data_IF_523544476592
#
_entry.id   IF_523544476592
#
_cell.length_a   1.000
_cell.length_b   1.000
_cell.length_c   1.000
_cell.angle_alpha   90.00
_cell.angle_beta   90.00
_cell.angle_gamma   90.00
#
_symmetry.space_group_name_H-M   'P 1'
#
loop_
_entity.id
_entity.type
_entity.pdbx_description
1 polymer ?
#
# COMPACT_ATOMS: atom_id res chain seq x y z
N UNK A 1 -33.67 0.09 8.78
CA UNK A 1 -32.83 -0.53 8.48
C UNK A 1 -31.62 -1.66 8.75
N UNK A 2 -31.53 -2.55 8.48
CA UNK A 2 -30.97 -3.66 8.96
C UNK A 2 -29.47 -3.63 9.00
N UNK A 3 -29.20 -3.66 10.55
CA UNK A 3 -27.85 -3.17 10.63
C UNK A 3 -26.63 -4.59 9.68
N UNK A 4 -26.01 -3.86 8.96
CA UNK A 4 -25.13 -4.57 8.27
C UNK A 4 -23.99 -5.50 9.23
N UNK A 5 -24.61 -6.56 9.05
CA UNK A 5 -23.52 -7.65 9.88
C UNK A 5 -22.62 -8.70 8.89
N UNK A 6 -21.22 -8.13 9.18
CA UNK A 6 -20.05 -8.34 8.35
C UNK A 6 -19.68 -10.01 8.98
N UNK A 7 -20.09 -11.09 8.21
CA UNK A 7 -19.64 -12.22 8.34
C UNK A 7 -18.99 -12.52 7.77
N UNK A 8 -17.37 -13.24 8.37
CA UNK A 8 -16.39 -13.29 8.02
C UNK A 8 -16.23 -14.90 7.09
N UNK A 9 -16.91 -14.98 7.72
CA UNK A 9 -16.90 -17.00 7.94
C UNK A 9 -17.47 -17.11 6.02
N UNK A 10 -18.59 -16.19 6.08
CA UNK A 10 -18.98 -16.40 4.34
C UNK A 10 -18.11 -15.94 2.97
N UNK A 11 -17.05 -15.08 3.51
CA UNK A 11 -15.84 -15.04 2.19
C UNK A 11 -14.68 -16.17 1.92
N UNK A 12 -15.61 -15.52 0.82
CA UNK A 12 -14.16 -16.75 -0.09
C UNK A 12 -13.67 -16.64 -1.09
N UNK A 13 -13.53 -15.36 -1.27
CA UNK A 13 -13.00 -14.91 -2.28
C UNK A 13 -12.49 -13.11 -1.64
N UNK A 14 -10.83 -12.53 -2.01
CA UNK A 14 -10.99 -11.08 -1.71
C UNK A 14 -9.89 -10.49 -3.51
N UNK A 15 -10.96 -9.51 -3.67
CA UNK A 15 -10.70 -9.17 -4.73
C UNK A 15 -10.08 -7.81 -4.94
N UNK A 16 -9.04 -7.86 -5.66
CA UNK A 16 -8.27 -6.65 -6.08
C UNK A 16 -8.76 -5.82 -7.50
N UNK A 17 -9.79 -5.35 -7.33
CA UNK A 17 -10.39 -4.88 -8.24
C UNK A 17 -10.05 -3.98 -9.33
N UNK A 18 -9.58 -2.86 -8.53
CA UNK A 18 -8.76 -1.85 -9.67
C UNK A 18 -8.01 -0.82 -9.11
N UNK A 19 -7.25 -0.35 -9.61
CA UNK A 19 -6.05 0.93 -8.99
C UNK A 19 -6.03 1.97 -10.17
N UNK A 20 -5.97 3.59 -9.78
CA UNK A 20 -6.06 4.42 -10.55
C UNK A 20 -5.24 5.74 -9.93
N UNK A 21 -4.26 6.37 -11.09
CA UNK A 21 -3.62 7.48 -10.42
C UNK A 21 -4.05 8.62 -11.34
N UNK A 22 -4.93 9.71 -10.56
CA UNK A 22 -4.72 10.89 -11.48
C UNK A 22 -3.89 11.97 -11.13
N UNK A 23 -3.17 11.92 -12.55
CA UNK A 23 -1.89 13.30 -12.28
C UNK A 23 -2.18 14.71 -11.83
N UNK A 24 -3.84 14.85 -12.96
CA UNK A 24 -4.51 16.34 -11.97
C UNK A 24 -4.77 17.18 -11.27
N UNK A 25 -4.98 15.49 -10.13
CA UNK A 25 -5.42 15.70 -8.76
C UNK A 25 -4.22 15.20 -7.84
N UNK A 26 -3.27 14.83 -8.37
CA UNK A 26 -2.72 13.80 -7.45
C UNK A 26 -3.06 12.45 -6.33
N UNK A 27 -4.13 11.93 -6.81
CA UNK A 27 -5.09 10.92 -6.39
C UNK A 27 -5.01 9.72 -6.88
N UNK A 28 -4.33 9.02 -5.93
CA UNK A 28 -4.60 7.54 -6.11
C UNK A 28 -5.65 6.67 -5.38
N UNK A 29 -6.30 5.69 -6.60
CA UNK A 29 -7.60 5.15 -6.04
C UNK A 29 -7.30 3.51 -5.93
N UNK A 30 -7.54 3.28 -4.49
CA UNK A 30 -7.07 1.30 -4.65
C UNK A 30 -8.79 0.86 -4.36
N UNK A 31 -9.16 0.15 -4.95
CA UNK A 31 -10.44 -0.44 -4.98
C UNK A 31 -10.32 -2.63 -4.29
N UNK A 32 -10.96 -2.83 -3.36
CA UNK A 32 -10.95 -4.20 -3.24
C UNK A 32 -12.62 -4.18 -3.26
N UNK A 33 -12.53 -5.82 -3.42
CA UNK A 33 -13.85 -6.48 -2.81
C UNK A 33 -14.03 -8.05 -2.04
N UNK A 34 -15.09 -8.09 -1.75
CA UNK A 34 -15.38 -9.36 -1.19
C UNK A 34 -16.52 -10.14 -1.83
N UNK A 35 -16.01 -11.39 -2.48
CA UNK A 35 -17.91 -11.96 -3.08
C UNK A 35 -18.97 -11.74 -2.45
N UNK A 36 -18.85 -11.51 -1.20
CA UNK A 36 -20.21 -11.15 -0.65
C UNK A 36 -20.83 -9.68 -0.70
N UNK A 37 -20.43 -9.06 -1.56
CA UNK A 37 -20.26 -8.18 -2.19
C UNK A 37 -20.35 -6.77 -1.10
N UNK A 38 -19.23 -6.60 -0.72
CA UNK A 38 -18.16 -5.84 0.44
C UNK A 38 -17.46 -5.23 -0.98
N UNK A 39 -17.34 -3.66 -0.85
CA UNK A 39 -16.69 -3.06 -1.91
C UNK A 39 -16.18 -1.95 -0.85
N UNK A 40 -14.77 -1.99 -1.24
CA UNK A 40 -13.95 -0.84 -0.20
C UNK A 40 -13.18 -0.23 -1.62
N UNK A 41 -12.64 1.35 -0.93
CA UNK A 41 -11.92 2.19 -1.72
C UNK A 41 -11.17 2.58 -1.09
N UNK A 42 -10.03 3.09 -1.38
CA UNK A 42 -9.17 4.00 -0.47
C UNK A 42 -8.41 4.94 -1.70
N UNK A 43 -8.37 6.22 -0.78
CA UNK A 43 -7.51 7.00 -1.51
C UNK A 43 -6.25 7.44 -1.11
N UNK A 44 -5.38 8.06 -2.01
CA UNK A 44 -4.32 8.29 -1.08
C UNK A 44 -3.82 9.56 -2.10
N UNK A 45 -3.54 10.84 -1.24
CA UNK A 45 -3.43 12.23 -2.21
C UNK A 45 -2.00 12.20 -2.15
N UNK A 46 -0.97 12.62 -2.79
CA UNK A 46 0.40 13.28 -2.95
C UNK A 46 -0.12 14.76 -3.60
N UNK A 47 0.51 15.26 -2.26
CA UNK A 47 0.54 16.96 -2.83
C UNK A 47 1.93 17.48 -3.99
N UNK A 48 1.74 18.23 -4.78
CA UNK A 48 2.20 19.17 -5.73
C UNK A 48 1.65 18.85 -7.28
N UNK A 49 0.16 18.14 -7.75
CA UNK A 49 -0.59 18.22 -8.45
C UNK A 49 -0.60 19.52 -9.30
N UNK A 50 -0.67 19.47 -10.18
CA UNK A 50 -0.57 18.77 -11.21
C UNK A 50 0.35 18.08 -11.78
N UNK A 51 0.91 16.65 -12.11
CA UNK A 51 1.61 16.12 -12.92
C UNK A 51 1.66 15.89 -14.07
N UNK A 52 3.14 16.34 -14.64
CA UNK A 52 3.76 16.18 -15.69
C UNK A 52 4.25 14.88 -15.78
N UNK A 53 3.65 13.68 -16.42
CA UNK A 53 4.29 12.59 -17.01
C UNK A 53 4.25 12.43 -18.75
N UNK A 54 5.32 11.90 -18.71
CA UNK A 54 5.73 11.62 -19.86
C UNK A 54 5.55 9.89 -19.81
N UNK A 55 5.60 9.23 -21.23
CA UNK A 55 5.10 7.88 -21.44
C UNK A 55 5.91 6.82 -20.42
N UNK A 56 7.62 7.10 -20.07
CA UNK A 56 7.90 6.40 -19.30
C UNK A 56 7.99 6.71 -17.89
N UNK A 57 7.53 7.64 -17.47
CA UNK A 57 7.40 7.79 -15.81
C UNK A 57 6.02 7.34 -15.50
N UNK A 58 4.85 7.46 -16.93
CA UNK A 58 3.40 6.94 -16.85
C UNK A 58 3.83 5.47 -16.22
N UNK A 59 3.91 5.08 -16.98
CA UNK A 59 4.57 3.42 -16.80
C UNK A 59 4.97 2.73 -15.50
N UNK A 60 5.90 3.87 -15.14
CA UNK A 60 6.54 3.63 -14.01
C UNK A 60 5.78 3.93 -12.61
N UNK A 61 4.77 4.98 -12.68
CA UNK A 61 3.78 5.50 -11.55
C UNK A 61 2.61 4.66 -11.87
N UNK A 62 2.58 3.77 -12.77
CA UNK A 62 1.60 2.60 -12.94
C UNK A 62 2.06 1.50 -12.36
N UNK A 63 3.09 0.99 -12.82
CA UNK A 63 3.76 -0.19 -11.94
C UNK A 63 3.79 -0.10 -10.19
N UNK A 64 4.11 0.84 -10.09
CA UNK A 64 4.21 1.37 -8.40
C UNK A 64 2.99 1.17 -7.62
N UNK A 65 1.87 1.79 -8.19
CA UNK A 65 0.83 2.37 -7.91
C UNK A 65 -0.09 0.45 -7.82
N UNK A 66 0.52 -0.64 -8.71
CA UNK A 66 -0.14 -2.00 -8.65
C UNK A 66 0.49 -2.30 -7.44
N UNK A 67 1.87 -2.42 -7.02
CA UNK A 67 2.27 -2.53 -6.22
C UNK A 67 1.98 -2.17 -5.24
N UNK A 68 1.58 -0.76 -4.68
CA UNK A 68 0.94 -0.41 -3.71
C UNK A 68 -0.43 -0.99 -3.48
N UNK A 69 -1.49 -0.98 -4.60
CA UNK A 69 -2.22 -1.53 -3.95
C UNK A 69 -2.64 -3.19 -3.82
N UNK A 70 -1.34 -4.07 -4.29
CA UNK A 70 -1.35 -5.50 -3.85
C UNK A 70 -0.95 -5.21 -2.29
N UNK A 71 0.09 -4.72 -1.84
CA UNK A 71 0.81 -4.69 -0.27
C UNK A 71 -0.40 -3.25 0.41
N UNK A 72 -1.30 -2.59 0.50
CA UNK A 72 -2.16 -2.44 0.91
C UNK A 72 -3.83 -3.06 0.74
N UNK A 73 -3.48 -4.11 0.46
CA UNK A 73 -4.73 -4.57 0.69
C UNK A 73 -5.03 -5.73 1.41
N UNK A 74 -3.41 -5.88 2.34
CA UNK A 74 -3.32 -6.88 3.37
C UNK A 74 -4.42 -6.28 4.64
N UNK A 75 -4.68 -4.66 4.58
CA UNK A 75 -5.37 -3.87 5.38
C UNK A 75 -6.73 -4.57 5.43
N UNK A 76 -7.22 -4.96 3.50
CA UNK A 76 -8.88 -5.56 4.34
C UNK A 76 -8.64 -7.32 3.60
N UNK A 77 -7.61 -7.92 3.03
CA UNK A 77 -7.28 -9.38 2.90
C UNK A 77 -7.87 -9.84 4.55
N UNK A 78 -7.16 -9.02 5.78
CA UNK A 78 -7.27 -9.90 7.20
C UNK A 78 -8.60 -10.01 7.84
N UNK A 79 -9.37 -8.91 7.71
CA UNK A 79 -10.61 -8.54 7.65
C UNK A 79 -11.31 -10.27 8.01
N UNK A 80 -11.20 -11.41 6.78
CA UNK A 80 -11.89 -12.57 6.73
C UNK A 80 -11.41 -13.59 6.09
N UNK A 81 -9.66 -13.13 5.68
CA UNK A 81 -8.45 -14.12 5.43
C UNK A 81 -8.70 -15.37 4.35
N UNK A 82 -9.94 -15.22 3.63
CA UNK A 82 -9.88 -15.84 2.17
C UNK A 82 -9.11 -16.55 1.45
N UNK A 83 -9.41 -18.11 1.38
CA UNK A 83 -8.84 -18.81 0.72
C UNK A 83 -8.10 -18.24 -0.51
N UNK A 84 -8.78 -17.58 -1.61
CA UNK A 84 -8.79 -17.01 -2.84
C UNK A 84 -8.62 -15.43 -3.04
N UNK A 85 -7.12 -15.55 -3.53
CA UNK A 85 -7.08 -14.12 -4.27
C UNK A 85 -6.87 -13.87 -5.48
N UNK A 86 -8.14 -12.43 -5.83
CA UNK A 86 -8.22 -12.75 -7.30
C UNK A 86 -8.02 -11.55 -8.14
N UNK A 87 -7.46 -11.40 -9.20
CA UNK A 87 -6.71 -9.57 -9.50
C UNK A 87 -7.71 -9.55 -10.72
N UNK A 88 -8.41 -8.51 -10.57
CA UNK A 88 -9.29 -8.40 -11.78
C UNK A 88 -9.12 -7.36 -12.62
N UNK A 89 -8.20 -6.80 -12.44
CA UNK A 89 -7.64 -5.40 -13.41
C UNK A 89 -6.78 -5.81 -14.09
N UNK A 90 -5.45 -6.47 -13.57
CA UNK A 90 -4.35 -6.73 -13.90
C UNK A 90 -3.73 -8.29 -13.38
N UNK A 91 -2.93 -8.93 -14.15
CA UNK A 91 -1.81 -10.01 -13.60
C UNK A 91 -0.86 -9.93 -13.09
N UNK A 92 0.12 -10.68 -12.48
CA UNK A 92 1.27 -10.48 -11.88
C UNK A 92 2.37 -11.78 -12.28
N UNK A 93 3.37 -11.67 -12.13
CA UNK A 93 4.40 -12.82 -12.45
C UNK A 93 4.51 -13.77 -11.21
N UNK A 94 5.14 -15.30 -11.67
CA UNK A 94 5.37 -15.71 -9.87
C UNK A 94 6.38 -14.97 -9.41
N UNK A 95 7.11 -14.54 -9.75
CA UNK A 95 8.15 -13.61 -8.55
C UNK A 95 7.58 -12.73 -7.95
N UNK A 96 6.84 -11.96 -7.98
CA UNK A 96 5.92 -11.24 -7.91
C UNK A 96 4.89 -11.83 -7.11
N UNK A 97 4.52 -12.66 -7.61
CA UNK A 97 3.28 -13.95 -6.52
C UNK A 97 4.29 -14.12 -5.07
N UNK A 98 5.32 -14.67 -5.55
CA UNK A 98 6.02 -15.34 -4.14
C UNK A 98 6.35 -14.30 -3.60
N UNK A 99 7.10 -12.99 -3.67
CA UNK A 99 7.07 -11.93 -3.09
C UNK A 99 5.67 -11.50 -1.96
N UNK A 100 4.65 -10.97 -2.54
CA UNK A 100 3.48 -10.92 -1.61
C UNK A 100 2.93 -11.86 -1.20
N UNK A 101 3.26 -12.93 -1.11
CA UNK A 101 2.77 -14.69 -0.58
C UNK A 101 3.74 -14.34 0.94
N UNK A 102 4.76 -14.10 0.71
CA UNK A 102 6.15 -13.75 1.57
C UNK A 102 5.53 -12.73 2.95
N UNK A 103 5.60 -11.45 2.07
CA UNK A 103 5.29 -10.05 2.74
C UNK A 103 3.56 -10.65 3.51
N UNK A 104 2.57 -10.90 2.75
CA UNK A 104 1.55 -11.37 3.68
C UNK A 104 1.68 -12.49 5.32
N UNK A 105 2.28 -13.72 4.61
CA UNK A 105 2.27 -14.54 5.81
C UNK A 105 3.69 -14.01 7.02
N UNK A 106 4.11 -13.18 6.37
CA UNK A 106 5.55 -12.38 7.42
C UNK A 106 4.20 -11.47 8.42
N UNK A 107 4.10 -10.27 7.54
CA UNK A 107 3.17 -9.08 7.62
C UNK A 107 2.01 -9.42 8.64
N UNK A 108 1.34 -10.61 8.35
CA UNK A 108 0.09 -11.11 9.68
C UNK A 108 0.57 -11.89 10.66
N UNK A 109 1.97 -12.28 10.71
CA UNK A 109 2.10 -13.18 11.63
C UNK A 109 1.96 -12.88 13.04
N UNK A 110 1.77 -11.59 13.69
CA UNK A 110 1.28 -11.55 14.73
C UNK A 110 -0.63 -11.40 15.07
N UNK A 111 -1.27 -10.95 13.96
CA UNK A 111 -2.36 -11.39 13.87
C UNK A 111 -2.61 -12.83 13.70
N UNK A 112 -1.98 -13.57 12.92
CA UNK A 112 -2.48 -14.53 12.90
C UNK A 112 -1.71 -15.66 14.33
N UNK A 113 -1.40 -15.34 15.20
CA UNK A 113 -0.39 -15.42 16.67
C UNK A 113 -2.02 -15.44 17.30
N UNK A 114 -2.39 -13.90 17.36
CA UNK A 114 -3.15 -13.38 18.34
C UNK A 114 -4.99 -13.83 17.93
N UNK A 115 -5.31 -14.62 16.58
CA UNK A 115 -6.59 -15.10 16.34
C UNK A 115 -6.41 -16.09 16.76
N UNK A 116 -5.38 -17.20 16.67
CA UNK A 116 -5.04 -18.59 16.53
C UNK A 116 -5.17 -19.08 15.20
N UNK A 117 -4.87 -18.39 14.20
CA UNK A 117 -4.50 -18.76 12.50
C UNK A 117 -3.24 -19.54 12.27
N UNK A 118 -3.43 -20.46 11.45
CA UNK A 118 -1.93 -20.69 10.85
C UNK A 118 -2.25 -20.29 9.08
N UNK A 119 -1.28 -19.43 9.07
CA UNK A 119 -1.33 -18.81 7.58
C UNK A 119 0.27 -19.13 6.60
N UNK A 120 0.76 -20.22 7.29
CA UNK A 120 1.99 -20.66 6.28
C UNK A 120 1.22 -21.53 5.18
N UNK A 121 1.73 -21.27 3.59
CA UNK A 121 1.43 -21.96 2.69
C UNK A 121 -0.26 -22.06 2.49
N UNK A 122 -1.01 -21.33 2.84
CA UNK A 122 -2.41 -20.61 2.66
C UNK A 122 -2.66 -19.33 2.07
N UNK A 123 -1.72 -18.79 1.96
CA UNK A 123 -1.76 -17.39 1.15
C UNK A 123 -1.08 -17.40 0.07
N UNK A 124 -1.96 -17.62 -1.40
CA UNK A 124 -1.71 -17.94 -2.76
C UNK A 124 -1.90 -16.87 -3.64
N UNK A 125 -0.92 -15.78 -3.93
CA UNK A 125 -1.20 -15.55 -5.31
C UNK A 125 -1.31 -15.85 -6.59
N UNK A 126 -2.14 -15.29 -7.49
CA UNK A 126 -2.20 -15.80 -9.21
C UNK A 126 -1.09 -15.29 -9.51
N UNK A 127 -0.44 -16.10 -10.19
CA UNK A 127 0.74 -16.27 -11.02
C UNK A 127 0.59 -16.04 -12.89
N UNK A 128 -0.63 -15.32 -13.48
CA UNK A 128 -0.82 -15.62 -14.53
C UNK A 128 -0.18 -15.17 -15.70
N UNK A 129 0.76 -13.78 -15.51
CA UNK A 129 1.37 -12.66 -16.34
C UNK A 129 2.59 -13.91 -16.43
N UNK A 130 3.29 -13.16 -17.48
CA UNK A 130 4.76 -13.56 -18.27
C UNK A 130 6.25 -12.57 -16.96
N UNK A 131 6.80 -13.29 -17.21
CA UNK A 131 8.42 -12.67 -16.34
C UNK A 131 8.13 -11.10 -17.21
N UNK A 132 8.52 -9.84 -16.76
CA UNK A 132 8.37 -8.68 -17.28
C UNK A 132 9.69 -8.52 -17.68
N UNK A 133 10.07 -7.95 -18.68
CA UNK A 133 10.97 -7.46 -19.25
C UNK A 133 11.36 -6.35 -18.48
N UNK A 134 12.93 -6.19 -18.29
CA UNK A 134 13.49 -4.86 -17.68
C UNK A 134 12.71 -3.81 -17.85
N UNK A 135 12.53 -2.85 -16.78
CA UNK A 135 11.94 -1.72 -17.14
C UNK A 135 12.67 -0.59 -17.60
N UNK A 136 12.77 0.23 -18.42
CA UNK A 136 13.74 1.35 -18.98
C UNK A 136 13.62 2.10 -17.69
N UNK A 137 15.03 2.83 -17.60
CA UNK A 137 14.95 3.08 -17.16
C UNK A 137 14.17 4.58 -16.82
N UNK A 138 13.56 5.33 -15.54
CA UNK A 138 13.18 6.24 -15.53
C UNK A 138 13.95 7.78 -15.55
N UNK A 139 15.10 7.47 -15.73
CA UNK A 139 15.99 8.98 -15.49
C UNK A 139 15.82 10.04 -14.39
N UNK A 140 15.57 8.88 -12.82
CA UNK A 140 15.22 9.86 -11.89
C UNK A 140 16.69 10.24 -11.30
N UNK A 141 16.90 11.33 -10.89
CA UNK A 141 18.06 11.76 -10.06
C UNK A 141 18.70 10.71 -8.45
N UNK A 142 19.36 10.98 -8.16
CA UNK A 142 19.87 10.12 -6.86
C UNK A 142 19.43 10.88 -5.85
N UNK A 143 17.91 10.83 -4.86
CA UNK A 143 17.02 11.55 -4.37
C UNK A 143 16.63 10.39 -3.41
N UNK A 144 16.87 10.45 -1.62
CA UNK A 144 16.47 9.83 -0.71
C UNK A 144 14.87 10.28 -0.07
N UNK A 145 13.88 9.58 -0.47
CA UNK A 145 12.64 9.91 0.33
C UNK A 145 12.62 8.84 1.75
N UNK A 146 12.91 9.58 2.38
CA UNK A 146 12.93 9.42 3.79
C UNK A 146 11.92 9.31 5.16
N UNK A 147 11.00 7.83 5.07
CA UNK A 147 10.16 8.23 6.01
C UNK A 147 10.15 8.11 7.57
N UNK A 148 9.26 9.12 8.25
CA UNK A 148 9.56 9.73 9.04
C UNK A 148 8.17 9.23 10.03
N UNK A 149 8.65 8.57 11.37
CA UNK A 149 7.53 8.52 12.21
C UNK A 149 7.86 8.92 13.50
N UNK A 150 8.75 9.72 14.04
CA UNK A 150 8.88 10.49 15.24
C UNK A 150 10.24 9.88 15.93
N UNK A 151 10.80 8.82 15.46
CA UNK A 151 11.32 7.66 16.42
C UNK A 151 12.78 7.94 16.01
N UNK A 152 13.82 7.19 16.42
CA UNK A 152 15.03 7.50 16.62
C UNK A 152 15.50 7.24 15.46
N UNK A 153 15.07 6.05 14.70
CA UNK A 153 15.69 4.95 13.56
C UNK A 153 15.48 6.07 12.13
N UNK A 154 14.49 7.07 12.07
CA UNK A 154 14.50 7.98 10.86
C UNK A 154 15.44 8.99 11.38
N UNK A 155 16.04 9.18 12.56
CA UNK A 155 16.96 10.83 12.34
C UNK A 155 17.76 10.32 12.24
N UNK A 156 18.16 9.07 12.21
CA UNK A 156 20.06 8.21 11.92
C UNK A 156 19.93 8.16 10.66
N UNK A 157 18.82 7.23 9.98
CA UNK A 157 18.83 7.73 8.81
C UNK A 157 18.82 9.24 8.05
N UNK A 158 18.27 9.87 8.39
CA UNK A 158 18.53 11.47 7.85
C UNK A 158 20.31 11.54 8.00
N UNK A 159 20.42 11.97 9.05
CA UNK A 159 21.69 12.03 9.10
C UNK A 159 23.00 11.36 8.69
N UNK A 160 22.67 9.76 8.43
CA UNK A 160 23.96 9.00 7.49
C UNK A 160 23.84 9.39 6.23
N UNK A 161 22.21 9.55 5.55
CA UNK A 161 22.32 10.43 4.21
C UNK A 161 22.95 12.13 3.72
N UNK A 162 22.61 13.08 5.26
CA UNK A 162 23.43 14.03 4.95
C UNK A 162 24.91 13.90 4.86
N UNK A 163 25.53 13.17 5.93
CA UNK A 163 27.04 12.62 6.22
C UNK A 163 27.21 12.29 4.46
N UNK A 164 26.63 11.49 3.73
CA UNK A 164 26.90 11.02 2.11
C UNK A 164 26.65 12.20 1.20
N UNK A 165 25.66 13.11 1.72
CA UNK A 165 25.76 14.13 1.03
C UNK A 165 24.64 14.33 -0.01
N UNK A 166 23.75 13.22 0.08
CA UNK A 166 22.80 12.68 -0.76
C UNK A 166 21.82 13.53 -0.48
N UNK A 167 21.05 13.95 -1.52
CA UNK A 167 19.63 15.21 -1.47
C UNK A 167 18.82 14.50 -1.02
N UNK A 168 17.63 14.58 0.25
CA UNK A 168 16.74 13.78 0.48
C UNK A 168 15.43 14.78 1.02
N UNK A 169 13.89 14.19 0.98
CA UNK A 169 12.75 15.00 1.44
C UNK A 169 12.39 13.81 2.39
N UNK A 170 12.01 14.66 3.32
CA UNK A 170 11.12 13.67 4.39
C UNK A 170 10.00 13.27 4.37
N UNK A 171 9.43 12.42 4.63
CA UNK A 171 7.67 11.82 4.29
C UNK A 171 7.29 11.53 5.57
N UNK A 172 6.10 11.27 5.28
CA UNK A 172 4.94 10.80 6.09
C UNK A 172 3.52 10.81 5.64
N UNK A 173 2.65 9.64 6.17
CA UNK A 173 1.15 9.81 5.99
C UNK A 173 0.29 10.02 7.56
N UNK A 174 -0.50 10.87 7.20
CA UNK A 174 -1.47 11.44 8.05
C UNK A 174 -1.02 12.73 8.57
N UNK A 175 -2.01 12.98 9.43
CA UNK A 175 -1.77 13.86 10.48
C UNK A 175 -0.99 14.12 11.72
N UNK A 176 -0.83 13.34 12.28
CA UNK A 176 -0.04 13.59 13.79
C UNK A 176 0.98 14.59 13.83
N UNK A 177 0.49 15.36 14.81
CA UNK A 177 0.95 16.30 14.89
C UNK A 177 2.54 16.56 15.77
N UNK A 178 2.71 15.60 16.19
CA UNK A 178 4.19 15.17 16.74
C UNK A 178 4.97 14.75 15.54
N UNK A 179 5.06 14.06 14.68
CA UNK A 179 5.09 13.51 13.27
C UNK A 179 5.84 14.87 12.75
N UNK A 180 4.68 15.80 12.33
CA UNK A 180 4.73 16.99 11.61
C UNK A 180 5.97 17.69 12.01
N UNK A 181 5.90 18.24 14.14
CA UNK A 181 7.26 19.06 14.59
C UNK A 181 8.43 18.30 14.29
N UNK A 182 8.75 16.68 14.17
CA UNK A 182 9.34 16.19 14.30
C UNK A 182 10.47 16.77 12.91
N UNK A 183 9.32 16.35 11.85
CA UNK A 183 9.98 16.48 10.31
C UNK A 183 10.16 17.93 9.75
N UNK A 184 9.67 18.87 10.16
CA UNK A 184 9.91 20.47 10.68
C UNK A 184 11.16 20.63 11.18
N UNK A 185 11.57 20.24 11.96
CA UNK A 185 13.30 20.06 12.68
C UNK A 185 13.93 19.52 11.97
N UNK A 186 14.11 19.02 10.99
CA UNK A 186 14.98 18.30 10.32
C UNK A 186 15.01 19.53 9.35
N UNK A 187 14.41 20.76 9.03
CA UNK A 187 15.19 21.97 7.91
C UNK A 187 15.63 21.28 6.40
N UNK A 188 14.35 19.93 6.23
CA UNK A 188 14.57 19.35 4.93
C UNK A 188 13.50 19.31 4.32
N UNK A 189 12.94 19.05 2.77
CA UNK A 189 12.45 19.37 2.23
C UNK A 189 11.04 18.13 2.75
N UNK A 190 9.35 18.81 2.81
CA UNK A 190 8.59 17.93 3.47
C UNK A 190 7.89 17.26 2.28
N UNK A 191 7.26 16.22 2.51
CA UNK A 191 6.06 15.41 1.76
C UNK A 191 4.87 15.13 2.53
N UNK A 192 4.15 15.62 2.85
CA UNK A 192 3.11 14.83 3.88
C UNK A 192 2.17 14.28 2.59
N UNK A 193 1.90 13.07 2.45
CA UNK A 193 1.02 11.74 1.74
C UNK A 193 -0.29 12.02 2.66
N UNK A 194 -1.49 11.98 1.85
CA UNK A 194 -2.94 11.92 2.97
C UNK A 194 -3.77 10.74 2.93
N UNK A 195 -3.79 9.63 3.64
CA UNK A 195 -4.64 8.73 3.18
C UNK A 195 -5.94 8.29 4.10
N UNK A 196 -6.84 8.16 3.00
CA UNK A 196 -8.66 8.07 3.40
C UNK A 196 -8.90 6.41 2.96
N UNK A 197 -9.03 5.76 4.68
CA UNK A 197 -9.77 4.58 4.55
C UNK A 197 -11.48 4.70 4.39
N UNK A 198 -12.22 3.71 3.87
CA UNK A 198 -13.61 3.33 4.21
C UNK A 198 -13.71 3.28 5.70
N UNK A 199 -15.15 4.17 5.57
CA UNK A 199 -15.31 3.37 7.33
C UNK A 199 -15.92 2.32 7.55
N UNK A 200 -16.41 1.30 6.61
CA UNK A 200 -16.60 -0.32 6.66
C UNK A 200 -15.26 -0.63 6.91
N UNK A 201 -14.04 -0.58 6.69
CA UNK A 201 -13.04 -1.56 7.02
C UNK A 201 -12.68 -1.52 8.62
N UNK A 202 -13.00 -0.06 9.43
CA UNK A 202 -12.80 0.00 10.93
C UNK A 202 -14.28 -0.47 11.42
N UNK A 203 -15.35 -0.80 11.24
CA UNK A 203 -16.97 -1.26 11.35
C UNK A 203 -16.19 -3.02 11.86
N UNK A 204 -15.72 -3.12 10.59
CA UNK A 204 -15.48 -4.67 10.62
C UNK A 204 -14.34 -5.39 11.06
N UNK A 205 -13.32 -4.42 11.56
CA UNK A 205 -12.63 -4.48 12.53
C UNK A 205 -13.04 -5.03 14.14
N UNK A 206 -14.06 -3.91 14.22
CA UNK A 206 -14.91 -3.94 15.66
C UNK A 206 -15.79 -5.33 16.07
N UNK A 207 -16.04 -6.03 14.32
CA UNK A 207 -16.98 -7.56 15.02
C UNK A 207 -15.91 -8.38 14.73
N UNK A 208 -14.33 -8.68 14.56
CA UNK A 208 -14.04 -9.94 14.30
C UNK A 208 -12.85 -10.60 15.46
#
# INVERSE_FOLDING_TARGET
>A
MSEYVFNRDAVRRFHFTDCAFDAATGIARLDYAFDTGSVFSETITFPGAPFTLDAARAAAVQSALRTLHLIAGVSYYKAAVPKTIVLDAYAIDAGTAAFLTEVYENGLGEFAYRNGLNLRGKIVFPADAPTPAKAPAAGLPTHALVAIGGGKDSLVSIEALRRAGIAQTVTWIGSAPLIRSCAERTGLPLLNISRQLPSELFAMNKQG
#
